data_IF_286960725129
#
_entry.id   IF_286960725129
#
_cell.length_a   1.000
_cell.length_b   1.000
_cell.length_c   1.000
_cell.angle_alpha   90.00
_cell.angle_beta   90.00
_cell.angle_gamma   90.00
#
_symmetry.space_group_name_H-M   'P 1'
#
loop_
_entity.id
_entity.type
_entity.pdbx_description
1 polymer ?
#
# COMPACT_ATOMS: atom_id res chain seq x y z
N UNK A 1 -47.12 -2.89 26.96
CA UNK A 1 -45.76 -3.87 27.11
C UNK A 1 -45.07 -5.19 25.76
N UNK A 2 -45.56 -5.58 25.29
CA UNK A 2 -45.04 -6.14 23.87
C UNK A 2 -44.65 -5.41 22.73
N UNK A 3 -45.26 -4.78 22.25
CA UNK A 3 -45.05 -3.80 21.41
C UNK A 3 -43.80 -2.80 21.64
N UNK A 4 -43.52 -2.03 23.31
CA UNK A 4 -42.64 -1.46 23.98
C UNK A 4 -41.23 -2.27 24.05
N UNK A 5 -41.29 -3.52 24.05
CA UNK A 5 -40.19 -4.39 24.14
C UNK A 5 -39.81 -4.79 22.69
N UNK A 6 -40.58 -4.95 21.47
CA UNK A 6 -40.08 -5.12 19.86
C UNK A 6 -39.51 -3.62 19.81
N UNK A 7 -40.04 -2.88 19.75
CA UNK A 7 -39.59 -1.26 19.72
C UNK A 7 -38.33 -0.73 19.84
N UNK A 8 -37.79 -1.41 21.17
CA UNK A 8 -36.81 -1.17 22.04
C UNK A 8 -35.37 -2.01 21.37
N UNK A 9 -36.12 -3.15 21.46
CA UNK A 9 -35.32 -4.13 20.34
C UNK A 9 -34.66 -3.72 18.99
N UNK A 10 -35.69 -3.36 17.74
CA UNK A 10 -35.64 -2.61 16.93
C UNK A 10 -34.35 -1.45 17.24
N UNK A 11 -34.60 -0.34 18.15
CA UNK A 11 -33.95 0.43 18.59
C UNK A 11 -32.22 0.30 18.56
N UNK A 12 -32.43 -0.88 19.35
CA UNK A 12 -30.74 -1.36 19.97
C UNK A 12 -29.96 -1.93 18.83
N UNK A 13 -31.06 -2.36 17.86
CA UNK A 13 -30.36 -3.30 16.60
C UNK A 13 -29.84 -2.50 15.61
N UNK A 14 -30.76 -1.27 15.41
CA UNK A 14 -30.04 0.12 14.85
C UNK A 14 -28.93 0.60 15.28
N UNK A 15 -29.15 0.89 16.61
CA UNK A 15 -27.39 1.45 16.83
C UNK A 15 -26.93 0.51 16.76
N UNK A 16 -26.34 -0.33 17.20
CA UNK A 16 -25.98 -1.28 16.48
C UNK A 16 -24.80 -1.28 15.56
N UNK A 17 -25.86 -1.92 14.73
CA UNK A 17 -25.80 -1.73 13.29
C UNK A 17 -24.63 -0.34 13.00
N UNK A 18 -25.64 0.65 12.84
CA UNK A 18 -25.05 2.17 12.79
C UNK A 18 -23.31 2.35 13.22
N UNK A 19 -23.21 1.53 14.96
CA UNK A 19 -22.05 1.76 15.60
C UNK A 19 -21.02 0.75 14.53
N UNK A 20 -21.22 -0.04 13.87
CA UNK A 20 -20.31 -1.16 12.98
C UNK A 20 -20.02 -0.78 11.99
N UNK A 21 -20.98 -0.04 11.57
CA UNK A 21 -20.97 0.40 10.05
C UNK A 21 -20.06 1.94 10.00
N UNK A 22 -20.31 2.51 11.28
CA UNK A 22 -18.96 3.55 11.23
C UNK A 22 -17.82 3.28 11.59
N UNK A 23 -17.47 1.97 12.71
CA UNK A 23 -16.47 1.34 12.72
C UNK A 23 -16.14 1.11 11.42
N UNK A 24 -16.42 -0.02 10.40
CA UNK A 24 -16.12 -0.28 9.13
C UNK A 24 -15.58 1.25 8.17
N UNK A 25 -16.20 2.49 8.22
CA UNK A 25 -15.90 3.28 7.38
C UNK A 25 -15.09 4.23 8.34
N UNK A 26 -14.55 4.01 9.40
CA UNK A 26 -13.34 4.39 9.52
C UNK A 26 -11.94 3.82 8.94
N UNK A 27 -12.10 2.61 9.63
CA UNK A 27 -11.20 1.69 9.02
C UNK A 27 -10.67 1.56 7.41
N UNK A 28 -11.96 1.69 7.12
CA UNK A 28 -11.60 2.05 5.35
C UNK A 28 -11.22 3.60 4.59
N UNK A 29 -11.58 4.56 5.79
CA UNK A 29 -11.30 5.33 5.46
C UNK A 29 -9.56 6.14 5.54
N UNK A 30 -9.17 5.58 7.02
CA UNK A 30 -7.95 5.40 7.79
C UNK A 30 -6.93 4.64 6.43
N UNK A 31 -7.48 3.81 6.47
CA UNK A 31 -6.38 2.65 5.04
C UNK A 31 -6.38 3.58 3.93
N UNK A 32 -7.15 3.93 2.97
CA UNK A 32 -7.00 4.55 2.12
C UNK A 32 -6.16 6.17 2.22
N UNK A 33 -6.41 6.56 3.01
CA UNK A 33 -5.88 7.82 3.96
C UNK A 33 -4.13 7.60 3.81
N UNK A 34 -3.85 6.60 4.67
CA UNK A 34 -2.49 6.11 4.65
C UNK A 34 -1.88 5.75 3.33
N UNK A 35 -2.19 4.98 2.71
CA UNK A 35 -2.21 4.30 1.50
C UNK A 35 -1.92 5.53 0.16
N UNK A 36 -2.71 6.54 -0.22
CA UNK A 36 -2.62 7.76 -0.53
C UNK A 36 -1.52 8.38 -0.40
N UNK A 37 -0.64 8.01 0.63
CA UNK A 37 0.33 9.38 0.27
C UNK A 37 1.77 8.35 -0.90
N UNK A 38 2.00 9.25 -1.07
CA UNK A 38 2.87 8.57 -2.71
C UNK A 38 4.43 8.08 -2.00
N UNK A 39 3.78 6.59 -2.08
CA UNK A 39 5.14 5.58 -1.58
C UNK A 39 6.15 4.88 -2.79
N UNK A 40 6.94 4.24 -2.53
CA UNK A 40 7.48 3.25 -3.24
C UNK A 40 6.73 2.34 -4.41
N UNK A 41 5.76 1.80 -3.56
CA UNK A 41 4.99 0.77 -3.87
C UNK A 41 3.66 1.33 -4.88
N UNK A 42 2.99 2.16 -4.26
CA UNK A 42 2.64 3.48 -5.44
C UNK A 42 3.04 3.32 -6.63
N UNK A 43 3.97 3.83 -6.34
CA UNK A 43 4.88 4.63 -7.44
C UNK A 43 4.55 3.18 -8.48
N UNK A 44 5.38 2.02 -8.02
CA UNK A 44 5.59 0.77 -8.44
C UNK A 44 4.24 0.38 -9.55
N UNK A 45 3.15 0.46 -9.02
CA UNK A 45 1.99 -0.20 -9.38
C UNK A 45 1.24 0.99 -10.27
N UNK A 46 1.44 2.16 -9.86
CA UNK A 46 1.28 3.25 -11.04
C UNK A 46 1.81 2.95 -12.53
N UNK A 47 3.20 2.45 -12.66
CA UNK A 47 3.89 2.06 -13.79
C UNK A 47 3.72 0.76 -14.57
N UNK A 48 3.34 -0.26 -13.67
CA UNK A 48 2.84 -1.49 -14.74
C UNK A 48 1.67 -1.41 -15.00
N UNK A 49 0.71 -0.74 -13.59
CA UNK A 49 -0.75 -0.31 -14.45
C UNK A 49 -0.58 0.18 -15.92
N UNK A 50 0.17 1.45 -16.15
CA UNK A 50 0.54 2.18 -17.10
C UNK A 50 0.94 0.98 -18.26
N UNK A 51 1.84 0.77 -18.16
CA UNK A 51 2.11 -0.15 -19.26
C UNK A 51 1.37 -1.64 -19.46
N UNK A 52 -0.11 -1.76 -18.64
CA UNK A 52 -0.95 -2.76 -19.04
C UNK A 52 -0.17 -4.43 -18.25
N UNK A 53 1.28 -4.43 -17.76
CA UNK A 53 1.70 -5.76 -17.28
C UNK A 53 1.30 -6.14 -16.39
N UNK A 54 0.96 -7.49 -16.10
CA UNK A 54 0.81 -7.77 -14.82
C UNK A 54 -0.19 -7.54 -13.70
N UNK A 55 -1.24 -6.51 -14.06
CA UNK A 55 -1.37 -5.59 -12.95
C UNK A 55 -2.70 -6.21 -12.09
N UNK A 56 -3.08 -7.14 -12.51
CA UNK A 56 -3.83 -7.84 -11.38
C UNK A 56 -3.57 -8.98 -10.25
N UNK A 57 -2.21 -9.43 -10.82
CA UNK A 57 -1.26 -10.05 -9.86
C UNK A 57 -0.51 -9.09 -8.96
N UNK A 58 0.01 -7.51 -9.36
CA UNK A 58 0.49 -6.31 -8.71
C UNK A 58 -0.55 -6.56 -7.63
N UNK A 59 -1.59 -5.98 -7.76
CA UNK A 59 -2.76 -4.94 -7.13
C UNK A 59 -3.01 -5.86 -6.49
N UNK A 60 -2.78 -7.66 -6.15
CA UNK A 60 -3.65 -8.87 -5.57
C UNK A 60 -2.35 -8.92 -4.14
N UNK A 61 -1.58 -8.36 -5.30
CA UNK A 61 0.08 -8.56 -3.99
C UNK A 61 0.06 -7.80 -3.24
N UNK A 62 -0.14 -6.79 -3.33
CA UNK A 62 -0.18 -4.92 -2.95
C UNK A 62 -1.19 -5.57 -1.76
N UNK A 63 -2.72 -5.61 -2.27
CA UNK A 63 -3.60 -5.57 -1.51
C UNK A 63 -3.77 -6.82 -0.02
N UNK A 64 -3.30 -8.20 -0.80
CA UNK A 64 -3.09 -9.06 0.33
C UNK A 64 -1.72 -9.02 1.35
N UNK A 65 -1.05 -8.32 0.78
CA UNK A 65 0.24 -8.07 1.95
C UNK A 65 -0.32 -7.27 2.75
N UNK A 66 -1.00 -6.17 2.62
CA UNK A 66 -1.50 -4.86 3.86
C UNK A 66 -2.69 -5.85 4.31
N UNK A 67 -3.06 -6.81 4.09
CA UNK A 67 -4.86 -7.57 4.92
C UNK A 67 -3.18 -7.58 6.17
N UNK A 68 -2.44 -8.80 5.18
CA UNK A 68 -1.60 -9.37 6.27
C UNK A 68 -1.46 -8.87 7.60
N UNK A 69 -0.68 -7.70 7.17
CA UNK A 69 0.13 -6.85 7.83
C UNK A 69 -1.22 -6.01 8.76
N UNK A 70 -2.44 -5.26 8.33
CA UNK A 70 -3.29 -4.79 8.80
C UNK A 70 -3.93 -6.13 10.00
N UNK A 71 -4.28 -7.78 9.47
CA UNK A 71 -4.59 -8.54 10.42
C UNK A 71 -3.46 -8.74 11.64
N UNK A 72 -2.13 -8.77 11.22
CA UNK A 72 -0.83 -8.68 12.38
C UNK A 72 -1.29 -7.91 13.35
N UNK A 73 -1.81 -6.36 12.94
CA UNK A 73 -1.63 -5.28 14.28
C UNK A 73 -2.69 -5.13 14.81
N UNK A 74 -3.98 -5.46 13.84
CA UNK A 74 -5.16 -5.90 14.96
C UNK A 74 -5.08 -6.78 16.18
N UNK A 75 -4.26 -8.01 15.75
CA UNK A 75 -3.37 -9.30 16.68
C UNK A 75 -2.82 -8.60 17.51
N UNK A 76 -2.28 -7.63 17.82
CA UNK A 76 -1.84 -6.71 18.64
C UNK A 76 -0.18 -7.15 18.70
N UNK A 77 0.18 -7.88 17.20
CA UNK A 77 1.58 -7.83 16.78
C UNK A 77 2.39 -6.98 16.90
N UNK A 78 2.17 -5.42 16.46
CA UNK A 78 2.87 -4.21 16.83
C UNK A 78 3.69 -4.10 17.99
N UNK A 79 3.41 -4.48 19.39
CA UNK A 79 4.10 -4.78 20.45
C UNK A 79 4.95 -5.38 20.48
N UNK A 80 5.19 -6.82 19.64
CA UNK A 80 6.19 -7.94 18.95
C UNK A 80 7.54 -7.57 18.39
N UNK A 81 7.29 -6.35 17.52
CA UNK A 81 7.62 -5.63 16.89
C UNK A 81 8.47 -4.66 17.50
N UNK A 82 8.16 -4.05 18.39
CA UNK A 82 8.97 -3.35 19.38
C UNK A 82 9.83 -4.09 20.33
N UNK A 83 9.96 -5.47 20.42
CA UNK A 83 10.61 -6.51 21.14
C UNK A 83 11.56 -7.08 20.74
N UNK A 84 11.67 -6.61 19.61
CA UNK A 84 13.35 -7.26 18.60
C UNK A 84 13.63 -6.23 17.56
N UNK A 85 14.65 -5.38 18.70
CA UNK A 85 15.24 -3.96 18.19
C UNK A 85 16.06 -4.82 16.90
N UNK A 86 17.11 -5.94 16.82
CA UNK A 86 17.48 -6.54 15.61
C UNK A 86 16.67 -6.31 14.48
N UNK A 87 15.44 -6.63 14.58
CA UNK A 87 14.48 -6.57 13.49
C UNK A 87 14.53 -5.11 12.76
N UNK A 88 14.25 -4.28 13.37
CA UNK A 88 13.53 -2.79 13.43
C UNK A 88 15.29 -1.95 11.87
N UNK A 89 16.28 -2.64 12.97
CA UNK A 89 17.67 -2.45 12.47
C UNK A 89 17.94 -2.86 11.19
N UNK A 90 17.55 -4.00 10.56
CA UNK A 90 18.07 -4.92 9.81
C UNK A 90 16.94 -4.27 8.54
N UNK A 91 15.43 -3.69 9.10
CA UNK A 91 14.39 -3.73 8.08
C UNK A 91 15.00 -2.09 7.56
N UNK A 92 15.50 -1.55 8.24
CA UNK A 92 15.61 -0.17 8.33
C UNK A 92 17.10 -0.03 7.06
N UNK A 93 18.12 -1.03 7.25
CA UNK A 93 19.23 -0.75 6.54
C UNK A 93 19.11 -1.66 5.50
N UNK A 94 18.39 -2.49 5.49
CA UNK A 94 17.91 -3.11 4.37
C UNK A 94 17.06 -2.78 3.51
N UNK A 95 16.32 -2.29 3.63
CA UNK A 95 15.49 -1.11 3.24
C UNK A 95 15.97 0.19 2.66
N UNK A 96 17.01 1.29 3.04
CA UNK A 96 18.06 1.90 2.92
C UNK A 96 18.53 1.56 1.45
N UNK A 97 19.18 0.31 1.56
CA UNK A 97 20.33 -0.57 0.20
C UNK A 97 19.13 -0.33 -0.88
N UNK A 98 18.24 -1.49 -0.84
CA UNK A 98 16.92 -1.26 -1.31
C UNK A 98 17.06 -0.57 -2.28
N UNK A 99 16.21 0.41 -1.61
CA UNK A 99 15.41 1.52 -2.35
C UNK A 99 16.21 2.69 -2.93
N UNK A 100 17.55 2.74 -2.20
CA UNK A 100 18.30 3.47 -3.02
C UNK A 100 19.18 2.57 -4.46
N UNK A 101 19.23 1.65 -4.58
CA UNK A 101 19.63 0.88 -5.79
C UNK A 101 18.51 1.16 -6.72
N UNK A 102 17.32 0.57 -6.17
CA UNK A 102 16.12 0.78 -7.24
C UNK A 102 15.82 2.28 -7.76
N UNK A 103 15.82 2.87 -7.12
CA UNK A 103 16.00 4.94 -7.05
C UNK A 103 17.07 4.60 -8.14
N UNK A 104 18.07 4.63 -8.13
CA UNK A 104 19.04 4.46 -9.15
C UNK A 104 19.39 3.90 -11.02
N UNK A 105 18.78 2.57 -10.47
CA UNK A 105 17.88 1.68 -11.17
C UNK A 105 16.64 3.24 -12.16
N UNK A 106 15.90 3.52 -11.72
CA UNK A 106 14.69 4.55 -11.81
C UNK A 106 14.98 5.65 -12.80
N UNK A 107 16.30 6.77 -12.15
CA UNK A 107 17.00 7.40 -12.34
C UNK A 107 18.13 7.09 -13.96
N UNK A 108 18.18 5.89 -13.77
CA UNK A 108 19.32 5.58 -15.14
C UNK A 108 18.36 5.16 -16.48
N UNK A 109 17.19 4.96 -16.18
CA UNK A 109 15.90 4.79 -16.93
C UNK A 109 15.33 6.24 -17.21
N UNK A 110 15.53 7.23 -16.83
CA UNK A 110 15.10 8.40 -17.16
C UNK A 110 16.05 8.76 -17.69
N UNK A 111 17.43 9.08 -17.56
CA UNK A 111 18.14 9.31 -17.82
C UNK A 111 18.71 8.46 -19.53
N UNK A 112 18.20 7.20 -19.86
CA UNK A 112 18.49 6.74 -21.10
C UNK A 112 17.60 6.93 -21.86
N UNK A 113 16.55 7.74 -21.75
CA UNK A 113 14.64 7.65 -22.32
C UNK A 113 13.48 7.66 -21.97
N UNK A 114 13.71 7.03 -20.77
CA UNK A 114 12.41 6.44 -19.53
C UNK A 114 11.94 4.71 -19.99
N UNK A 115 11.08 4.84 -19.21
CA UNK A 115 10.35 3.28 -19.39
C UNK A 115 9.72 2.71 -20.82
N UNK A 116 9.80 4.07 -21.37
CA UNK A 116 9.13 3.67 -22.70
C UNK A 116 9.75 3.06 -24.06
N UNK A 117 11.03 3.11 -23.78
CA UNK A 117 12.24 2.69 -24.62
C UNK A 117 12.60 1.16 -23.79
N UNK A 118 12.32 0.93 -22.97
CA UNK A 118 12.31 -0.71 -22.58
C UNK A 118 11.21 -1.11 -22.76
N UNK A 119 10.17 -1.08 -23.21
CA UNK A 119 8.99 -1.88 -23.59
C UNK A 119 9.41 -1.92 -24.95
N UNK A 120 10.29 -1.35 -26.23
CA UNK A 120 10.25 -2.00 -27.39
C UNK A 120 11.65 -2.95 -27.46
N UNK A 121 12.27 -3.24 -26.39
CA UNK A 121 13.36 -3.87 -25.91
C UNK A 121 12.65 -5.18 -25.71
N UNK A 122 12.74 -6.62 -26.06
CA UNK A 122 12.22 -7.56 -25.95
C UNK A 122 12.48 -8.03 -24.85
N UNK A 123 12.70 -7.46 -23.75
CA UNK A 123 12.67 -7.86 -22.07
C UNK A 123 11.22 -8.07 -21.50
N UNK A 124 11.12 -9.45 -21.68
CA UNK A 124 9.80 -9.52 -20.80
C UNK A 124 10.27 -9.85 -19.47
N UNK A 125 9.92 -9.07 -18.74
CA UNK A 125 10.21 -8.83 -17.38
C UNK A 125 9.81 -9.68 -16.60
N UNK A 126 9.72 -10.73 -16.44
CA UNK A 126 9.46 -12.18 -15.86
C UNK A 126 8.38 -11.56 -14.34
N UNK A 127 7.55 -12.38 -14.70
CA UNK A 127 6.33 -12.11 -13.35
C UNK A 127 6.69 -12.53 -11.80
N UNK A 128 7.45 -13.06 -12.14
CA UNK A 128 8.42 -13.56 -10.97
C UNK A 128 9.39 -12.66 -10.14
N UNK A 129 9.71 -12.05 -11.20
CA UNK A 129 11.43 -11.13 -10.93
C UNK A 129 10.03 -9.70 -10.82
N UNK A 130 9.04 -8.90 -11.03
CA UNK A 130 8.17 -8.28 -11.07
C UNK A 130 8.08 -8.64 -9.38
N UNK A 131 7.19 -9.22 -9.26
CA UNK A 131 6.38 -9.68 -8.06
C UNK A 131 7.44 -9.95 -6.91
N UNK A 132 8.65 -10.33 -6.90
CA UNK A 132 9.69 -10.35 -5.84
C UNK A 132 10.05 -8.75 -5.55
N UNK A 133 10.51 -7.93 -6.43
CA UNK A 133 10.84 -6.45 -6.39
C UNK A 133 9.76 -5.85 -6.01
N UNK A 134 8.58 -6.08 -6.27
CA UNK A 134 7.24 -5.20 -5.30
C UNK A 134 7.40 -6.05 -3.60
N UNK A 135 7.47 -7.48 -3.86
CA UNK A 135 7.59 -7.68 -2.37
C UNK A 135 8.90 -7.06 -1.35
N UNK A 136 9.67 -6.95 -2.12
CA UNK A 136 10.64 -6.40 -1.30
C UNK A 136 10.56 -4.85 -1.52
N UNK A 137 9.87 -3.84 -2.03
CA UNK A 137 9.40 -2.59 -1.96
C UNK A 137 8.41 -2.40 -0.79
N UNK A 138 7.46 -3.43 -0.40
CA UNK A 138 6.02 -3.71 0.58
C UNK A 138 7.31 -3.90 2.12
N UNK A 139 7.83 -4.74 1.59
CA UNK A 139 8.57 -6.09 2.91
C UNK A 139 9.45 -4.77 3.38
N UNK A 140 10.52 -4.76 2.79
CA UNK A 140 11.84 -3.88 2.62
C UNK A 140 11.70 -2.68 3.51
N UNK A 141 9.96 -1.53 3.13
CA UNK A 141 9.89 -0.56 4.03
C UNK A 141 9.07 -0.70 5.23
N UNK A 142 10.11 0.27 6.29
CA UNK A 142 10.06 0.00 7.70
C UNK A 142 8.86 0.76 7.60
N UNK A 143 8.45 1.70 7.21
CA UNK A 143 7.00 2.74 7.26
C UNK A 143 5.65 1.80 7.39
N UNK A 144 5.80 0.76 6.30
CA UNK A 144 4.71 -0.04 5.82
C UNK A 144 4.55 -0.66 7.29
N UNK A 145 5.53 -1.46 8.22
CA UNK A 145 5.08 -1.76 9.21
C UNK A 145 4.48 -0.54 10.35
N UNK A 146 4.60 0.36 10.14
CA UNK A 146 4.56 1.37 11.39
C UNK A 146 3.12 1.91 10.82
N UNK A 147 2.62 2.03 9.54
CA UNK A 147 1.20 2.26 9.19
C UNK A 147 0.42 1.37 9.17
N UNK A 148 0.90 0.36 9.01
CA UNK A 148 -0.57 -0.88 9.20
C UNK A 148 -0.49 -1.92 10.42
N UNK A 149 0.70 -2.34 10.99
CA UNK A 149 0.84 -3.29 12.14
C UNK A 149 0.91 -1.97 13.44
N UNK A 150 1.56 -0.83 12.97
CA UNK A 150 1.65 -0.03 14.91
C UNK A 150 0.11 1.01 14.98
N UNK A 151 0.13 1.82 13.48
CA UNK A 151 -0.67 2.94 13.26
C UNK A 151 -1.70 1.75 13.49
N UNK A 152 -2.69 1.41 12.54
CA UNK A 152 -3.89 0.64 12.51
C UNK A 152 -3.89 -0.23 13.65
N UNK A 153 -3.06 -1.20 13.97
CA UNK A 153 -3.44 -1.42 15.34
C UNK A 153 -3.60 -0.89 16.50
N UNK A 154 -3.07 0.14 16.60
CA UNK A 154 -3.51 0.94 18.06
C UNK A 154 -4.84 1.65 17.67
N UNK A 155 -5.09 2.38 16.47
CA UNK A 155 -6.31 2.90 16.31
C UNK A 155 -7.16 2.05 16.62
N UNK A 156 -7.31 0.66 15.54
CA UNK A 156 -8.68 -0.21 15.98
C UNK A 156 -8.83 -0.80 17.42
N UNK A 157 -7.99 -0.57 18.21
CA UNK A 157 -8.16 -0.94 19.90
C UNK A 157 -9.10 0.11 20.39
N UNK A 158 -9.36 1.29 19.66
CA UNK A 158 -9.64 1.87 20.62
C UNK A 158 -11.50 1.75 20.06
N UNK A 159 -11.59 0.86 18.93
CA UNK A 159 -12.99 0.61 18.73
C UNK A 159 -13.47 -1.03 19.61
N UNK A 160 -15.00 -0.65 19.85
CA UNK A 160 -15.33 -2.06 20.47
C UNK A 160 -15.15 -3.48 19.40
N UNK A 161 -15.59 -3.25 18.09
CA UNK A 161 -15.85 -4.35 16.75
C UNK A 161 -14.17 -4.10 16.14
N UNK A 162 -13.06 -4.21 16.56
CA UNK A 162 -12.14 -4.41 15.72
C UNK A 162 -12.35 -4.94 14.51
N UNK A 163 -12.59 -6.28 14.14
CA UNK A 163 -13.01 -6.71 13.77
C UNK A 163 -13.58 -6.07 12.10
N UNK A 164 -14.43 -5.73 12.04
CA UNK A 164 -15.50 -4.23 11.42
C UNK A 164 -14.23 -3.37 10.78
N UNK A 165 -13.17 -2.74 12.07
CA UNK A 165 -12.43 -1.74 11.41
C UNK A 165 -11.06 -2.62 10.73
N UNK A 166 -11.07 -3.34 11.06
CA UNK A 166 -10.02 -4.33 10.07
C UNK A 166 -10.50 -4.53 8.81
N UNK A 167 -11.71 -4.94 8.59
CA UNK A 167 -12.53 -5.66 7.37
C UNK A 167 -12.41 -3.96 6.82
N UNK A 168 -12.98 -3.03 7.26
CA UNK A 168 -12.95 -1.74 5.90
C UNK A 168 -11.81 -1.23 5.81
N UNK A 169 -10.22 -1.64 7.15
CA UNK A 169 -9.14 -1.12 6.63
C UNK A 169 -8.35 -2.15 4.97
N UNK A 170 -8.73 -3.47 5.31
CA UNK A 170 -8.08 -4.53 4.35
C UNK A 170 -9.26 -3.68 3.25
N UNK A 171 -10.40 -3.73 2.72
CA UNK A 171 -11.13 -3.29 1.78
C UNK A 171 -10.56 -1.95 0.94
N UNK A 172 -10.24 -0.84 1.96
CA UNK A 172 -9.68 0.30 1.77
C UNK A 172 -8.41 -0.32 0.88
N UNK A 173 -7.44 -0.56 1.41
CA UNK A 173 -6.40 -0.96 0.95
C UNK A 173 -6.70 -2.09 -0.71
N UNK A 174 -7.99 -2.55 -0.78
CA UNK A 174 -7.96 -3.47 -2.24
C UNK A 174 -8.70 -2.82 -3.19
N UNK A 175 -9.96 -1.57 -2.74
CA UNK A 175 -9.99 -0.73 -3.32
C UNK A 175 -9.27 0.56 -3.91
N UNK A 176 -8.44 1.24 -3.30
CA UNK A 176 -6.95 1.74 -3.69
C UNK A 176 -6.80 1.06 -4.85
N UNK A 177 -6.03 -0.01 -4.92
CA UNK A 177 -5.06 -0.55 -5.40
C UNK A 177 -5.31 -1.02 -6.91
N UNK A 178 -6.69 -1.61 -6.69
CA UNK A 178 -7.36 -1.43 -8.01
C UNK A 178 -8.06 -0.62 -8.88
N UNK A 179 -7.84 0.87 -8.11
CA UNK A 179 -8.24 1.91 -8.72
C UNK A 179 -6.74 2.64 -9.14
N UNK A 180 -6.03 2.44 -8.41
CA UNK A 180 -4.10 3.11 -9.17
C UNK A 180 -3.82 1.56 -9.95
N UNK A 181 -4.11 0.73 -10.05
CA UNK A 181 -3.90 -0.68 -10.83
C UNK A 181 -4.25 -0.04 -12.22
N UNK A 182 -5.93 -0.11 -12.56
CA UNK A 182 -6.70 -0.26 -13.31
C UNK A 182 -6.56 1.15 -13.83
N UNK A 183 -7.00 1.96 -13.02
CA UNK A 183 -7.10 3.11 -13.31
C UNK A 183 -6.09 4.36 -14.09
N UNK A 184 -4.94 4.21 -13.74
CA UNK A 184 -4.16 4.20 -14.34
C UNK A 184 -4.36 4.54 -15.86
N UNK A 185 -4.53 3.52 -16.70
CA UNK A 185 -4.94 3.73 -18.05
C UNK A 185 -5.36 5.49 -18.52
N UNK A 186 -6.26 5.55 -17.35
CA UNK A 186 -6.53 6.85 -17.72
C UNK A 186 -5.58 7.90 -18.32
N UNK A 187 -4.83 7.70 -17.73
CA UNK A 187 -3.64 8.45 -17.99
C UNK A 187 -2.76 8.17 -19.08
N UNK A 188 -2.75 6.97 -20.06
CA UNK A 188 -2.82 6.59 -20.85
C UNK A 188 -2.12 7.56 -22.11
N UNK A 189 -2.92 8.78 -22.42
CA UNK A 189 -3.36 9.77 -23.24
C UNK A 189 -1.49 10.85 -23.02
N UNK A 190 -1.48 10.69 -21.73
CA UNK A 190 -0.40 11.42 -21.44
C UNK A 190 1.29 10.36 -21.50
N UNK A 191 0.89 9.67 -21.26
CA UNK A 191 2.03 8.84 -21.70
C UNK A 191 2.31 8.15 -22.91
N UNK A 192 1.57 8.60 -23.85
CA UNK A 192 1.89 8.73 -25.13
C UNK A 192 2.87 9.21 -25.69
N UNK A 193 3.12 10.40 -24.81
CA UNK A 193 4.28 10.73 -24.71
C UNK A 193 5.90 10.55 -24.27
N UNK A 194 7.08 10.20 -24.45
CA UNK A 194 8.43 9.82 -24.07
C UNK A 194 9.03 10.34 -22.83
N UNK A 195 8.51 11.55 -23.02
CA UNK A 195 8.98 12.80 -21.96
C UNK A 195 8.33 12.37 -20.64
N UNK A 196 7.44 11.90 -20.95
CA UNK A 196 5.90 11.31 -19.63
C UNK A 196 7.08 10.46 -18.78
N UNK A 197 7.47 9.49 -19.49
CA UNK A 197 8.23 8.34 -18.62
C UNK A 197 9.31 9.04 -18.02
N UNK A 198 10.34 9.62 -18.60
CA UNK A 198 11.13 10.33 -18.22
C UNK A 198 10.96 10.82 -16.67
N UNK A 199 9.81 11.65 -17.23
CA UNK A 199 9.19 12.43 -15.88
C UNK A 199 8.62 11.62 -14.77
N UNK A 200 8.53 10.67 -15.00
CA UNK A 200 7.64 9.40 -14.34
C UNK A 200 9.01 8.72 -13.31
N UNK A 201 10.05 7.88 -14.09
CA UNK A 201 11.45 7.63 -13.85
C UNK A 201 12.37 8.51 -13.16
N UNK A 202 12.10 9.37 -12.83
CA UNK A 202 12.73 10.35 -12.35
C UNK A 202 12.46 10.72 -10.66
N UNK A 203 10.73 10.87 -11.07
CA UNK A 203 9.74 10.93 -9.96
C UNK A 203 10.12 9.77 -9.02
N UNK A 204 9.93 8.81 -9.48
CA UNK A 204 10.43 7.28 -9.04
C UNK A 204 11.48 7.39 -8.07
N UNK A 205 12.49 7.64 -9.08
CA UNK A 205 14.01 7.62 -8.50
C UNK A 205 14.00 9.00 -7.31
N UNK A 206 13.35 9.91 -7.43
CA UNK A 206 13.70 11.00 -5.69
C UNK A 206 12.57 10.42 -4.56
N UNK A 207 11.31 9.82 -4.83
CA UNK A 207 10.32 9.24 -4.42
C UNK A 207 11.13 8.36 -3.07
N UNK A 208 11.89 7.01 -4.08
CA UNK A 208 12.74 5.92 -3.85
C UNK A 208 14.25 6.24 -2.82
N UNK A 209 14.36 7.88 -2.56
CA UNK A 209 15.74 8.38 -2.13
C UNK A 209 15.73 9.37 -1.29
N UNK A 210 14.10 9.83 -1.35
CA UNK A 210 13.55 10.52 -0.28
C UNK A 210 13.42 9.75 0.92
N UNK A 211 12.53 8.71 1.05
CA UNK A 211 12.03 7.48 1.40
C UNK A 211 13.36 6.74 2.24
N UNK A 212 14.42 6.87 1.27
CA UNK A 212 15.70 5.91 1.90
C UNK A 212 16.68 7.16 2.65
N UNK A 213 16.71 8.06 2.43
CA UNK A 213 16.85 9.06 3.52
C UNK A 213 16.42 9.40 4.84
N UNK A 214 14.65 9.33 4.70
CA UNK A 214 13.95 9.58 5.91
C UNK A 214 14.18 8.48 6.76
N UNK A 215 14.76 7.25 6.29
CA UNK A 215 14.75 5.71 7.09
C UNK A 215 16.44 6.17 8.07
N UNK A 216 17.00 7.02 7.26
CA UNK A 216 18.42 7.11 8.42
C UNK A 216 18.83 8.77 9.12
N UNK A 217 17.40 9.00 9.05
CA UNK A 217 17.53 10.96 9.77
C UNK A 217 16.18 10.17 11.07
#
# INVERSE_FOLDING_TARGET
MRADKISNLTLARSKFLDGVVFTYLSGFGLSISLILAIGAQNAFVLKYGLRREYVLPIVLTCAISDAILIIAGIAGFGALAHALPWFETAMRYGGVLFLFWYGLQNALSAWRGGSALEGEADVTTSLRKTLLTLLAITFLNPHVYLDTVVLIGSISAQYEDRLAFGIGAALGSFTFFICLGFGSRLLSPIFANPAAWRVLDAIIALTMWVIAISLLL
#
